data_IF_156604908789
#
_entry.id   IF_156604908789
#
_cell.length_a   1.000
_cell.length_b   1.000
_cell.length_c   1.000
_cell.angle_alpha   90.00
_cell.angle_beta   90.00
_cell.angle_gamma   90.00
#
_symmetry.space_group_name_H-M   'P 1'
#
loop_
_entity.id
_entity.type
_entity.pdbx_description
1 polymer ?
#
# COMPACT_ATOMS: atom_id res chain seq x y z
N UNK A 1 15.75 -7.11 8.52
CA UNK A 1 14.81 -6.73 7.30
C UNK A 1 13.49 -7.64 7.65
N UNK A 2 12.32 -7.25 7.73
CA UNK A 2 11.13 -7.77 7.68
C UNK A 2 10.75 -8.68 6.66
N UNK A 3 10.61 -10.09 6.31
CA UNK A 3 10.23 -10.37 5.47
C UNK A 3 9.24 -12.07 5.97
N UNK A 4 7.94 -11.96 4.80
CA UNK A 4 7.19 -13.24 5.34
C UNK A 4 7.94 -14.50 4.99
N UNK A 5 8.33 -15.54 5.23
CA UNK A 5 8.62 -16.67 4.47
C UNK A 5 7.64 -17.88 5.35
N UNK A 6 7.91 -18.76 4.29
CA UNK A 6 6.98 -20.06 5.23
C UNK A 6 7.81 -21.57 3.80
N UNK A 7 7.93 -22.57 4.21
CA UNK A 7 8.15 -23.66 3.84
C UNK A 7 7.12 -24.62 3.00
N UNK A 8 7.41 -24.40 1.32
CA UNK A 8 6.60 -25.22 0.49
C UNK A 8 7.09 -25.78 0.25
N UNK A 9 5.48 -27.39 0.20
CA UNK A 9 5.40 -28.38 -0.11
C UNK A 9 6.42 -29.30 1.29
N UNK A 10 6.67 -28.70 2.30
CA UNK A 10 7.51 -30.02 3.21
C UNK A 10 6.79 -28.79 4.88
N UNK A 11 6.61 -29.53 6.09
CA UNK A 11 6.22 -29.22 6.97
C UNK A 11 7.51 -28.04 7.71
N UNK A 12 8.79 -28.89 7.57
CA UNK A 12 9.78 -27.51 8.14
C UNK A 12 11.08 -27.65 7.27
N UNK A 13 11.58 -26.52 6.92
CA UNK A 13 12.78 -26.28 6.39
C UNK A 13 13.98 -25.72 7.05
N UNK A 14 15.05 -26.48 7.63
CA UNK A 14 16.53 -25.68 8.09
C UNK A 14 16.80 -24.78 6.92
N UNK A 15 17.41 -23.57 7.06
CA UNK A 15 18.31 -23.18 5.97
C UNK A 15 19.02 -21.67 6.62
N UNK A 16 20.07 -21.44 6.01
CA UNK A 16 20.75 -20.09 6.64
C UNK A 16 20.59 -19.90 8.35
N UNK A 17 20.51 -21.11 8.90
CA UNK A 17 20.68 -21.20 10.66
C UNK A 17 19.23 -20.53 10.91
N UNK A 18 18.39 -20.38 9.98
CA UNK A 18 16.59 -20.54 10.10
C UNK A 18 15.66 -21.76 10.61
N UNK A 19 14.71 -21.57 10.83
CA UNK A 19 14.02 -23.03 11.21
C UNK A 19 12.56 -22.43 10.51
N UNK A 20 12.09 -22.88 9.22
CA UNK A 20 11.39 -22.27 8.69
C UNK A 20 10.02 -23.25 8.76
N UNK A 21 8.64 -22.97 9.16
CA UNK A 21 7.59 -23.75 9.37
C UNK A 21 6.89 -24.01 8.10
N UNK A 22 5.55 -24.70 7.63
CA UNK A 22 4.73 -24.74 6.57
C UNK A 22 3.88 -23.42 6.77
N UNK A 23 3.56 -22.45 8.00
CA UNK A 23 2.92 -21.40 8.12
C UNK A 23 3.22 -20.53 7.44
N UNK A 24 2.76 -19.34 7.25
CA UNK A 24 3.48 -17.94 6.70
C UNK A 24 3.27 -17.40 8.11
N UNK A 25 4.75 -16.78 7.78
CA UNK A 25 5.27 -15.67 9.60
C UNK A 25 6.15 -14.95 9.06
N UNK A 26 6.47 -13.49 9.94
CA UNK A 26 7.16 -12.57 9.40
C UNK A 26 8.66 -12.92 9.88
N UNK A 27 10.25 -12.40 9.96
CA UNK A 27 10.85 -12.69 10.62
C UNK A 27 11.92 -12.08 9.97
N UNK A 28 12.83 -11.08 10.73
CA UNK A 28 13.94 -10.88 10.83
C UNK A 28 15.39 -11.37 9.88
N UNK A 29 15.22 -11.04 8.68
CA UNK A 29 16.87 -11.60 8.39
C UNK A 29 17.92 -10.81 8.24
N UNK A 30 18.97 -11.04 7.81
CA UNK A 30 19.74 -10.31 7.04
C UNK A 30 19.89 -10.36 5.39
N UNK A 31 20.31 -9.68 5.07
CA UNK A 31 20.61 -9.64 3.48
C UNK A 31 20.77 -10.92 2.46
N UNK A 32 21.99 -10.97 3.37
CA UNK A 32 22.87 -12.36 3.21
C UNK A 32 21.52 -13.94 3.09
N UNK A 33 20.88 -13.72 4.46
CA UNK A 33 19.49 -14.85 4.36
C UNK A 33 18.93 -15.05 3.27
N UNK A 34 18.28 -13.28 3.50
CA UNK A 34 17.27 -13.29 2.40
C UNK A 34 17.71 -13.96 0.94
N UNK A 35 19.00 -13.62 0.24
CA UNK A 35 19.79 -14.43 -0.50
C UNK A 35 19.65 -15.47 -0.97
N UNK A 36 19.96 -16.18 0.28
CA UNK A 36 19.79 -17.43 0.62
C UNK A 36 18.33 -18.25 0.54
N UNK A 37 17.74 -17.38 1.11
CA UNK A 37 16.10 -18.08 0.94
C UNK A 37 15.33 -17.98 -0.38
N UNK A 38 15.57 -16.60 -0.83
CA UNK A 38 15.14 -16.14 -2.51
C UNK A 38 15.51 -17.32 -3.59
N UNK A 39 16.79 -18.05 -3.49
CA UNK A 39 17.51 -19.54 -3.71
C UNK A 39 16.52 -20.75 -3.51
N UNK A 40 15.81 -21.46 -2.43
CA UNK A 40 15.12 -22.90 -2.07
C UNK A 40 14.13 -22.81 -2.68
N UNK A 41 14.07 -23.93 -3.47
CA UNK A 41 12.60 -24.31 -3.84
C UNK A 41 11.58 -24.39 -2.76
N UNK A 42 12.14 -24.89 -1.82
CA UNK A 42 11.20 -25.39 -1.08
C UNK A 42 10.76 -24.08 -0.03
N UNK A 43 11.15 -22.66 0.02
CA UNK A 43 10.75 -21.74 0.66
C UNK A 43 10.15 -20.88 -0.01
N UNK A 44 9.07 -19.98 0.63
CA UNK A 44 8.78 -19.12 -0.11
C UNK A 44 9.25 -17.80 1.03
N UNK A 45 9.83 -16.75 0.28
CA UNK A 45 9.97 -15.62 0.99
C UNK A 45 9.88 -14.29 0.01
N UNK A 46 9.20 -13.27 0.88
CA UNK A 46 9.01 -12.16 0.11
C UNK A 46 9.11 -10.97 0.99
N UNK A 47 9.46 -9.93 0.70
CA UNK A 47 9.93 -8.51 1.72
C UNK A 47 8.65 -8.38 2.35
N UNK A 48 8.94 -8.16 3.66
CA UNK A 48 7.24 -7.59 4.17
C UNK A 48 7.86 -5.48 3.89
N UNK A 49 7.62 -5.70 3.21
CA UNK A 49 7.40 -4.22 2.96
C UNK A 49 6.63 -4.32 3.55
N UNK A 50 6.67 -2.41 4.68
CA UNK A 50 5.40 -1.71 5.09
C UNK A 50 4.46 -2.22 3.39
N UNK A 51 3.09 -2.51 3.78
CA UNK A 51 2.13 -2.22 2.88
C UNK A 51 1.84 -0.83 3.12
N UNK A 52 2.74 0.23 2.44
CA UNK A 52 2.14 1.06 2.28
C UNK A 52 0.72 0.57 1.35
N UNK A 53 -0.59 0.47 1.75
CA UNK A 53 -1.40 0.15 1.46
C UNK A 53 -2.29 1.12 1.09
N UNK A 54 -1.84 2.58 0.97
CA UNK A 54 -2.23 3.30 -0.14
C UNK A 54 -3.14 2.28 -1.11
N UNK A 55 -4.24 2.36 -1.31
CA UNK A 55 -4.92 1.92 -1.94
C UNK A 55 -4.89 3.28 -2.51
N UNK A 56 -4.88 3.60 -3.15
CA UNK A 56 -4.73 4.72 -4.49
C UNK A 56 -6.36 4.99 -3.99
N UNK A 57 -6.87 6.04 -3.38
CA UNK A 57 -8.54 5.87 -3.44
C UNK A 57 -9.02 6.40 -4.37
N UNK A 58 -9.89 5.04 -5.44
CA UNK A 58 -10.12 6.05 -6.83
C UNK A 58 -11.39 6.57 -6.20
N UNK A 59 -11.38 7.51 -6.84
CA UNK A 59 -12.83 8.78 -6.19
C UNK A 59 -13.37 9.36 -7.92
N UNK A 60 -14.21 9.07 -7.97
CA UNK A 60 -14.44 9.63 -9.87
C UNK A 60 -13.99 9.06 -10.84
N UNK A 61 -13.85 7.77 -10.77
CA UNK A 61 -12.37 6.96 -11.67
C UNK A 61 -10.96 7.73 -11.86
N UNK A 62 -10.44 8.63 -11.06
CA UNK A 62 -9.00 8.85 -10.83
C UNK A 62 -8.67 8.77 -9.51
N UNK A 63 -7.71 8.18 -9.40
CA UNK A 63 -6.52 8.41 -8.45
C UNK A 63 -6.54 9.89 -7.86
N UNK A 64 -6.41 9.21 -5.98
CA UNK A 64 -5.81 10.67 -5.14
C UNK A 64 -4.92 11.48 -5.70
N UNK A 65 -3.81 10.77 -6.09
CA UNK A 65 -2.23 11.08 -6.83
C UNK A 65 -2.59 11.49 -8.38
N UNK A 66 -3.27 11.36 -9.36
CA UNK A 66 -3.97 11.83 -10.22
C UNK A 66 -4.65 13.13 -10.20
N UNK A 67 -5.29 13.46 -9.49
CA UNK A 67 -5.69 14.85 -9.42
C UNK A 67 -4.75 16.03 -9.48
N UNK A 68 -5.37 16.86 -10.60
CA UNK A 68 -4.52 18.27 -10.27
C UNK A 68 -5.60 19.17 -10.17
N UNK A 69 -4.58 20.51 -10.34
CA UNK A 69 -5.73 21.80 -9.62
C UNK A 69 -6.65 22.28 -10.60
N UNK A 70 -6.60 21.74 -11.85
CA UNK A 70 -7.41 21.76 -12.68
C UNK A 70 -9.04 21.07 -12.55
N UNK A 71 -8.35 19.46 -12.11
CA UNK A 71 -9.60 18.44 -11.47
C UNK A 71 -9.98 19.26 -10.17
N UNK A 72 -9.64 19.94 -9.23
CA UNK A 72 -9.99 20.18 -7.94
C UNK A 72 -11.35 21.47 -8.70
N UNK A 73 -10.93 22.12 -9.48
CA UNK A 73 -11.63 22.96 -9.65
C UNK A 73 -13.13 22.47 -10.75
N UNK A 74 -13.13 21.64 -11.59
CA UNK A 74 -13.97 20.62 -11.91
C UNK A 74 -14.47 20.46 -11.15
N UNK A 75 -14.43 19.36 -9.92
CA UNK A 75 -14.80 19.17 -8.51
C UNK A 75 -15.47 19.93 -7.86
N UNK A 76 -14.96 21.25 -7.61
CA UNK A 76 -15.83 21.77 -7.21
C UNK A 76 -17.13 22.56 -7.91
N UNK A 77 -17.06 23.07 -9.05
CA UNK A 77 -18.27 22.94 -9.93
C UNK A 77 -19.51 21.85 -9.82
N UNK A 78 -19.03 20.88 -9.97
CA UNK A 78 -18.97 19.66 -9.70
C UNK A 78 -20.25 19.35 -8.63
N UNK A 79 -19.59 19.84 -7.61
CA UNK A 79 -19.86 19.22 -6.16
C UNK A 79 -20.82 20.85 -5.62
N UNK A 80 -21.25 21.98 -6.19
CA UNK A 80 -21.58 22.94 -6.43
C UNK A 80 -23.11 23.04 -7.06
N UNK A 81 -23.02 22.39 -8.47
CA UNK A 81 -23.80 21.54 -8.69
C UNK A 81 -25.00 20.82 -8.15
N UNK A 82 -24.54 19.59 -7.86
CA UNK A 82 -24.96 18.43 -7.03
C UNK A 82 -25.05 18.76 -5.49
N UNK A 83 -25.04 19.57 -4.99
CA UNK A 83 -26.06 20.61 -3.53
C UNK A 83 -25.07 19.18 -2.61
N UNK A 84 -26.51 18.41 -2.05
CA UNK A 84 -26.25 17.51 -0.82
C UNK A 84 -26.57 16.40 -1.20
N UNK A 85 -26.45 15.83 -2.29
CA UNK A 85 -26.29 14.50 -2.83
C UNK A 85 -25.08 13.68 -2.28
N UNK A 86 -25.44 12.55 -2.48
CA UNK A 86 -23.92 11.30 -2.17
C UNK A 86 -23.01 11.90 -2.97
N UNK A 87 -23.39 12.10 -4.32
CA UNK A 87 -21.89 12.67 -5.08
C UNK A 87 -21.10 13.75 -4.63
N UNK A 88 -22.42 14.75 -4.12
CA UNK A 88 -21.94 16.47 -4.30
C UNK A 88 -21.10 16.11 -2.99
N UNK A 89 -21.38 15.65 -1.70
CA UNK A 89 -21.14 14.86 -0.66
C UNK A 89 -19.37 14.44 -0.35
N UNK A 90 -19.79 13.49 -1.86
CA UNK A 90 -18.26 12.59 -1.70
C UNK A 90 -17.04 13.58 -2.27
N UNK A 91 -17.75 14.17 -3.28
CA UNK A 91 -17.27 15.09 -4.04
C UNK A 91 -16.20 16.39 -2.89
N UNK A 92 -17.07 17.09 -2.17
CA UNK A 92 -16.47 18.28 -0.85
C UNK A 92 -15.04 17.27 -0.16
N UNK A 93 -15.91 16.27 0.65
CA UNK A 93 -14.95 15.22 1.17
C UNK A 93 -13.49 14.91 0.70
N UNK A 94 -13.90 14.83 -0.75
CA UNK A 94 -12.32 14.71 -1.70
C UNK A 94 -11.56 16.10 -2.12
N UNK A 95 -12.17 16.71 -1.83
CA UNK A 95 -11.84 18.18 -2.55
C UNK A 95 -10.76 18.69 -0.98
N UNK A 96 -11.57 18.48 0.06
CA UNK A 96 -10.85 18.89 1.40
C UNK A 96 -9.67 17.87 1.82
N UNK A 97 -10.08 16.46 1.64
CA UNK A 97 -8.57 15.32 1.25
C UNK A 97 -7.40 15.84 0.61
N UNK A 98 -7.89 16.52 -0.49
CA UNK A 98 -6.97 16.95 -1.40
C UNK A 98 -6.05 18.16 -0.81
N UNK A 99 -6.76 19.62 -0.18
CA UNK A 99 -6.49 20.45 0.39
C UNK A 99 -5.56 20.21 1.20
N UNK A 100 -5.95 19.20 2.03
CA UNK A 100 -5.27 18.79 3.23
C UNK A 100 -3.82 18.27 3.05
N UNK A 101 -3.88 17.20 2.44
CA UNK A 101 -2.33 16.64 1.55
C UNK A 101 -1.40 17.96 0.79
N UNK A 102 -2.42 18.80 0.37
CA UNK A 102 -1.25 19.43 -0.62
C UNK A 102 -0.23 20.80 0.37
N UNK A 103 -1.72 21.09 1.53
CA UNK A 103 -0.62 21.98 2.32
C UNK A 103 0.23 21.40 3.81
N UNK A 104 0.20 20.15 3.63
CA UNK A 104 1.72 19.18 4.30
C UNK A 104 2.22 19.03 3.41
N UNK A 105 2.83 19.48 2.31
CA UNK A 105 3.93 19.13 1.90
C UNK A 105 4.49 20.61 1.76
N UNK A 106 4.24 21.87 1.60
CA UNK A 106 4.54 23.25 2.19
C UNK A 106 5.35 23.92 3.52
N UNK A 107 5.22 22.65 4.34
CA UNK A 107 5.86 22.86 5.78
C UNK A 107 7.43 21.85 6.29
N UNK A 108 8.09 21.92 4.91
CA UNK A 108 9.36 21.51 5.40
C UNK A 108 10.59 22.56 4.74
#
# INVERSE_FOLDING_TARGET
>A
MKVRVNAKNVPVRRLAGLVISSDVHEMDVTPEQFAILSKDEYVSVAKAEEESNEQDVIVFGKKISEYTAADLDDLRTKAKGKGNTKEGKLAKELIKKLEEESNEQDED
#
